data_IF_360803676314
#
_entry.id   IF_360803676314
#
_cell.length_a   1.000
_cell.length_b   1.000
_cell.length_c   1.000
_cell.angle_alpha   90.00
_cell.angle_beta   90.00
_cell.angle_gamma   90.00
#
_symmetry.space_group_name_H-M   'P 1'
#
loop_
_entity.id
_entity.type
_entity.pdbx_description
1 polymer ?
#
# COMPACT_ATOMS: atom_id res chain seq x y z
N UNK A 1 -12.98 -7.71 -0.38
CA UNK A 1 -13.23 -7.01 -0.95
C UNK A 1 -13.26 -7.08 -2.82
N UNK A 2 -13.98 -6.86 -3.29
CA UNK A 2 -13.67 -7.23 -4.67
C UNK A 2 -13.67 -6.08 -5.68
N UNK A 3 -13.32 -6.55 -6.85
CA UNK A 3 -12.54 -5.41 -7.94
C UNK A 3 -13.37 -6.14 -9.48
N UNK A 4 -13.85 -4.86 -10.14
CA UNK A 4 -13.46 -3.05 -10.16
C UNK A 4 -14.02 -2.50 -9.31
N UNK A 5 -13.48 -1.85 -8.66
CA UNK A 5 -13.91 -0.71 -8.06
C UNK A 5 -14.43 0.53 -8.70
N UNK A 6 -15.79 1.25 -8.80
CA UNK A 6 -16.36 1.96 -9.10
C UNK A 6 -15.56 3.48 -9.11
N UNK A 7 -15.15 4.27 -9.93
CA UNK A 7 -14.75 5.40 -9.65
C UNK A 7 -15.83 6.08 -8.28
N UNK A 8 -14.94 7.04 -7.51
CA UNK A 8 -15.62 7.58 -6.68
C UNK A 8 -14.83 8.12 -5.59
N UNK A 9 -15.23 9.58 -5.52
CA UNK A 9 -14.48 10.58 -4.17
C UNK A 9 -13.64 10.06 -3.49
N UNK A 10 -12.70 10.25 -3.10
CA UNK A 10 -11.52 9.34 -2.18
C UNK A 10 -10.73 10.71 -1.39
N UNK A 11 -11.25 12.01 -1.60
CA UNK A 11 -10.58 13.46 -1.52
C UNK A 11 -10.88 13.63 0.24
N UNK A 12 -11.87 13.37 0.57
CA UNK A 12 -12.59 13.61 2.03
C UNK A 12 -11.94 12.55 2.98
N UNK A 13 -11.71 11.13 2.54
CA UNK A 13 -11.08 10.20 3.06
C UNK A 13 -9.77 10.28 3.15
N UNK A 14 -8.85 10.89 2.14
CA UNK A 14 -7.16 11.09 2.71
C UNK A 14 -7.30 12.33 3.62
N UNK A 15 -8.35 13.54 3.31
CA UNK A 15 -8.06 15.09 3.94
C UNK A 15 -8.22 14.63 5.67
N UNK A 16 -9.46 14.35 5.91
CA UNK A 16 -9.85 13.35 6.94
C UNK A 16 -8.28 13.08 8.14
N UNK A 17 -7.83 12.26 6.94
CA UNK A 17 -7.07 11.17 7.36
C UNK A 17 -5.39 12.58 7.92
N UNK A 18 -4.92 13.65 7.12
CA UNK A 18 -3.95 14.15 6.98
C UNK A 18 -4.38 14.53 8.67
N UNK A 19 -5.16 15.26 9.17
CA UNK A 19 -4.69 15.96 10.44
C UNK A 19 -6.27 16.46 11.61
N UNK A 20 -6.43 16.18 12.60
CA UNK A 20 -7.47 16.90 13.21
C UNK A 20 -7.46 18.49 12.76
N UNK A 21 -8.71 18.95 12.30
CA UNK A 21 -8.93 20.03 11.87
C UNK A 21 -8.85 21.00 9.84
N UNK A 22 -8.46 19.62 9.14
CA UNK A 22 -9.08 20.10 8.01
C UNK A 22 -10.51 19.21 8.13
N UNK A 23 -11.64 19.96 8.14
CA UNK A 23 -12.70 20.16 8.01
C UNK A 23 -13.09 19.60 6.53
N UNK A 24 -13.44 18.32 6.57
CA UNK A 24 -13.98 18.15 5.15
C UNK A 24 -15.38 19.08 4.17
N UNK A 25 -14.84 20.21 3.81
CA UNK A 25 -15.60 20.67 2.57
C UNK A 25 -16.32 20.05 2.24
N UNK A 26 -17.41 19.75 1.84
CA UNK A 26 -18.01 18.87 0.88
C UNK A 26 -17.66 19.04 -0.31
N UNK A 27 -16.61 17.97 -0.92
CA UNK A 27 -16.20 17.67 -2.45
C UNK A 27 -16.94 18.28 -3.19
N UNK A 28 -16.59 19.34 -3.85
CA UNK A 28 -17.21 19.55 -5.06
C UNK A 28 -16.97 19.02 -6.47
N UNK A 29 -16.77 17.85 -6.36
CA UNK A 29 -16.27 16.90 -7.44
C UNK A 29 -17.15 16.03 -7.84
N UNK A 30 -17.28 15.91 -9.32
CA UNK A 30 -18.48 15.16 -9.94
C UNK A 30 -18.76 14.05 -9.78
N UNK A 31 -17.78 13.35 -9.25
CA UNK A 31 -17.54 11.47 -8.63
C UNK A 31 -19.01 11.55 -7.81
N UNK A 32 -18.56 10.04 -8.03
CA UNK A 32 -19.64 9.90 -6.64
C UNK A 32 -18.82 9.44 -4.99
N UNK A 33 -19.77 10.47 -4.30
CA UNK A 33 -19.66 10.15 -2.50
C UNK A 33 -20.32 9.19 -1.95
N UNK A 34 -19.51 8.36 -1.61
CA UNK A 34 -20.09 6.53 -1.32
C UNK A 34 -18.83 5.69 -0.58
N UNK A 35 -18.88 4.66 -0.55
CA UNK A 35 -18.42 3.74 0.14
C UNK A 35 -18.06 2.95 -1.39
N UNK A 36 -16.64 2.41 -1.92
CA UNK A 36 -16.40 1.71 -2.79
C UNK A 36 -15.47 1.02 -2.66
N UNK A 37 -15.13 -0.12 -3.51
CA UNK A 37 -13.60 -1.48 -2.66
C UNK A 37 -12.43 -0.41 -2.77
N UNK A 38 -12.11 0.54 -3.11
CA UNK A 38 -11.20 1.63 -2.80
C UNK A 38 -11.23 1.85 -1.77
N UNK A 39 -12.37 3.06 -1.44
CA UNK A 39 -12.53 3.47 -0.24
C UNK A 39 -12.39 3.02 1.06
N UNK A 40 -13.06 1.35 0.75
CA UNK A 40 -12.51 0.68 2.13
C UNK A 40 -11.56 0.04 2.14
N UNK A 41 -10.37 -0.04 1.25
CA UNK A 41 -9.52 -0.79 1.43
C UNK A 41 -8.25 0.53 1.98
N UNK A 42 -8.73 1.70 1.37
CA UNK A 42 -8.25 2.99 1.64
C UNK A 42 -8.36 3.10 3.14
N UNK A 43 -9.53 3.14 4.05
CA UNK A 43 -9.84 3.68 5.37
C UNK A 43 -9.20 1.69 6.70
N UNK A 44 -8.93 0.50 5.69
CA UNK A 44 -8.25 0.01 6.54
C UNK A 44 -6.63 0.06 6.51
N UNK A 45 -6.26 0.97 5.34
CA UNK A 45 -4.47 0.98 5.52
C UNK A 45 -4.66 2.25 6.35
N UNK A 46 -5.68 3.67 6.17
CA UNK A 46 -5.40 4.72 6.72
C UNK A 46 -5.81 4.74 8.43
N UNK A 47 -6.19 3.44 9.26
CA UNK A 47 -6.13 3.25 10.53
C UNK A 47 -5.40 2.44 10.96
N UNK A 48 -3.64 2.53 10.27
CA UNK A 48 -2.86 2.32 10.95
C UNK A 48 -2.14 3.34 12.46
N UNK A 49 -1.43 3.33 13.14
CA UNK A 49 -1.11 4.17 13.95
C UNK A 49 0.71 3.47 14.44
N UNK A 50 0.97 2.73 13.73
CA UNK A 50 2.28 2.16 14.71
C UNK A 50 2.74 1.95 13.40
N UNK A 51 2.72 1.12 12.42
CA UNK A 51 3.57 0.15 11.71
C UNK A 51 2.73 -0.54 10.69
N UNK A 52 3.21 0.02 9.22
CA UNK A 52 2.70 -0.57 8.21
C UNK A 52 3.66 -1.21 7.30
N UNK A 53 4.08 -2.48 6.85
CA UNK A 53 4.67 -3.27 6.34
C UNK A 53 3.92 -3.54 4.77
N UNK A 54 4.22 -3.25 3.44
CA UNK A 54 3.95 -3.40 2.00
C UNK A 54 4.51 -4.17 1.56
N UNK A 55 4.04 -5.70 0.67
CA UNK A 55 4.76 -6.57 0.09
C UNK A 55 3.92 -6.11 -1.51
N UNK A 56 4.13 -5.30 -2.48
CA UNK A 56 3.47 -5.13 -3.45
C UNK A 56 4.39 -5.67 -4.51
N UNK A 57 4.10 -6.15 -5.86
CA UNK A 57 4.63 -6.64 -7.10
C UNK A 57 4.78 -4.91 -7.58
N UNK A 58 3.36 -4.85 -7.70
CA UNK A 58 3.38 -3.25 -8.38
C UNK A 58 2.67 -2.30 -8.01
N UNK A 59 3.15 -1.12 -7.78
CA UNK A 59 2.50 -0.19 -7.20
C UNK A 59 2.54 1.29 -8.03
N UNK A 60 1.83 1.51 -8.42
CA UNK A 60 1.44 2.63 -9.29
C UNK A 60 -0.21 3.31 -8.74
N UNK A 61 -0.59 2.99 -7.81
CA UNK A 61 -2.00 3.98 -7.89
C UNK A 61 -1.72 5.16 -7.16
N UNK A 62 -2.02 6.51 -7.38
CA UNK A 62 -1.72 7.76 -6.44
C UNK A 62 -2.57 8.17 -5.20
N UNK A 63 -3.55 7.15 -5.85
CA UNK A 63 -4.60 7.13 -4.12
C UNK A 63 -4.13 6.53 -3.00
N UNK A 64 -3.48 5.45 -3.41
CA UNK A 64 -3.08 4.51 -2.34
C UNK A 64 -1.63 5.17 -1.75
N UNK A 65 -0.27 5.53 -3.27
CA UNK A 65 0.25 6.11 -2.98
C UNK A 65 0.27 7.45 -1.44
N UNK A 66 -0.26 8.22 -2.08
CA UNK A 66 -0.64 9.28 -0.73
C UNK A 66 -1.47 9.19 0.51
N UNK A 67 -2.33 7.98 0.90
CA UNK A 67 -2.72 7.22 1.70
C UNK A 67 -1.69 6.91 2.78
N UNK A 68 -0.67 6.36 1.78
CA UNK A 68 1.03 5.55 2.69
C UNK A 68 2.42 6.80 2.88
N UNK A 69 1.98 7.86 1.90
CA UNK A 69 2.96 8.95 2.27
C UNK A 69 2.13 9.87 3.59
N UNK A 70 0.79 9.71 3.77
CA UNK A 70 0.30 10.23 5.18
C UNK A 70 0.11 9.35 6.27
N UNK A 71 0.53 8.27 6.21
CA UNK A 71 0.87 7.09 7.51
C UNK A 71 2.11 8.14 7.43
N UNK A 72 2.92 7.96 6.65
CA UNK A 72 4.59 8.26 7.23
C UNK A 72 4.86 9.29 7.58
N UNK A 73 3.74 10.53 7.02
CA UNK A 73 4.35 11.91 8.09
C UNK A 73 3.06 11.93 8.96
N UNK A 74 2.22 10.97 9.81
CA UNK A 74 2.03 10.98 11.01
C UNK A 74 2.94 10.24 12.22
N UNK A 75 4.35 9.48 11.44
CA UNK A 75 4.92 8.86 12.39
C UNK A 75 4.32 7.43 12.16
N UNK A 76 3.81 6.73 11.50
CA UNK A 76 3.76 5.27 11.39
C UNK A 76 4.95 4.85 10.53
N UNK A 77 5.41 4.01 11.42
CA UNK A 77 6.62 3.31 10.44
C UNK A 77 6.13 2.52 9.16
N UNK A 78 6.61 3.12 7.96
CA UNK A 78 6.22 2.20 6.91
C UNK A 78 7.98 1.62 6.15
N UNK A 79 7.81 0.58 5.83
CA UNK A 79 8.57 -0.22 5.14
C UNK A 79 7.67 -1.05 3.65
N UNK A 80 8.58 -1.34 2.76
CA UNK A 80 8.27 -1.64 1.20
C UNK A 80 8.93 -2.53 1.31
N UNK A 81 8.66 -3.33 0.52
CA UNK A 81 9.34 -4.23 -0.72
C UNK A 81 8.50 -4.37 -1.75
N UNK A 82 9.03 -4.26 -2.72
CA UNK A 82 8.66 -4.39 -4.18
C UNK A 82 9.63 -4.94 -5.49
N UNK A 83 8.94 -5.28 -6.43
CA UNK A 83 9.59 -5.86 -7.59
C UNK A 83 10.49 -4.52 -8.09
N UNK A 84 11.75 -5.27 -8.16
CA UNK A 84 12.52 -4.36 -9.31
C UNK A 84 12.32 -3.49 -10.39
N UNK A 85 12.21 -4.86 -11.19
CA UNK A 85 11.59 -4.27 -12.76
C UNK A 85 10.16 -3.28 -12.74
N UNK A 86 9.34 -3.47 -11.54
CA UNK A 86 8.13 -2.72 -11.59
C UNK A 86 8.07 -1.82 -10.97
N UNK A 87 8.96 -1.56 -10.17
CA UNK A 87 9.09 -0.08 -8.77
C UNK A 87 9.92 0.87 -10.48
N UNK A 88 10.37 0.37 -11.35
CA UNK A 88 11.12 1.53 -12.40
C UNK A 88 10.03 1.52 -13.30
N UNK A 89 9.08 1.39 -13.57
CA UNK A 89 8.17 1.58 -14.46
C UNK A 89 7.51 2.96 -14.55
N UNK A 90 6.97 3.62 -15.11
CA UNK A 90 6.60 5.40 -15.26
C UNK A 90 5.46 5.36 -14.93
N UNK A 91 5.27 6.07 -13.24
CA UNK A 91 3.85 6.15 -13.09
C UNK A 91 4.28 5.36 -11.67
N UNK A 92 4.83 4.81 -11.60
CA UNK A 92 5.30 3.79 -10.34
C UNK A 92 5.33 5.27 -8.85
N UNK A 93 4.47 4.82 -7.83
CA UNK A 93 4.94 5.24 -6.42
C UNK A 93 5.98 5.17 -5.85
N UNK A 94 6.90 4.36 -5.87
CA UNK A 94 7.40 3.54 -5.36
C UNK A 94 8.72 5.07 -5.16
N UNK A 95 9.34 5.42 -6.33
CA UNK A 95 9.92 7.04 -6.27
C UNK A 95 9.76 7.90 -5.27
N UNK A 96 8.70 8.36 -5.50
CA UNK A 96 7.89 9.40 -4.64
C UNK A 96 8.02 8.69 -3.31
N UNK A 97 7.57 7.81 -2.93
CA UNK A 97 7.72 7.28 -1.51
C UNK A 97 8.88 7.11 -0.93
N UNK A 98 10.10 6.45 -1.61
CA UNK A 98 11.45 6.75 -1.35
C UNK A 98 12.10 8.28 -0.85
N UNK A 99 11.71 9.52 -2.32
CA UNK A 99 11.94 10.51 -2.16
C UNK A 99 11.94 11.18 -0.63
N UNK A 100 10.25 10.44 -0.09
CA UNK A 100 9.71 10.97 0.96
C UNK A 100 10.43 10.42 2.23
N UNK A 101 11.44 9.82 2.24
CA UNK A 101 12.46 9.39 3.17
C UNK A 101 11.57 7.63 3.70
N UNK A 102 10.76 7.12 3.18
CA UNK A 102 10.32 5.90 3.51
C UNK A 102 11.24 4.91 3.03
N UNK A 103 11.38 3.70 3.70
CA UNK A 103 12.65 2.59 3.34
C UNK A 103 11.80 1.66 2.66
N UNK A 104 12.34 1.32 1.72
CA UNK A 104 11.86 0.44 0.34
C UNK A 104 13.27 -0.10 -0.03
N UNK A 105 12.96 -1.81 -0.11
CA UNK A 105 13.71 -2.97 -0.40
C UNK A 105 12.85 -3.68 -1.84
N UNK A 106 13.84 -4.05 -2.47
CA UNK A 106 13.50 -4.84 -3.84
C UNK A 106 14.15 -5.42 -4.20
N UNK A 107 13.72 -6.57 -5.22
CA UNK A 107 14.40 -8.37 -5.33
C UNK A 107 15.59 -7.89 -5.83
N UNK A 108 16.66 -9.06 -6.43
CA UNK A 108 17.82 -8.53 -7.20
C UNK A 108 17.91 -9.55 -8.13
N UNK A 109 17.03 -10.75 -8.20
CA UNK A 109 17.74 -12.01 -8.64
C UNK A 109 16.25 -12.82 -9.09
N UNK A 110 16.90 -13.71 -10.31
CA UNK A 110 15.94 -13.91 -11.54
C UNK A 110 14.23 -14.47 -10.65
N UNK A 111 13.50 -14.12 -10.73
CA UNK A 111 12.31 -14.64 -9.66
C UNK A 111 11.67 -12.70 -9.65
N UNK A 112 9.98 -13.13 -9.66
CA UNK A 112 9.21 -12.12 -9.27
C UNK A 112 8.96 -12.00 -8.08
N UNK A 113 9.66 -10.99 -7.20
CA UNK A 113 8.75 -10.66 -5.72
C UNK A 113 7.04 -10.09 -6.43
N UNK A 114 6.28 -11.16 -6.41
CA UNK A 114 5.08 -11.49 -7.15
C UNK A 114 3.57 -11.11 -5.26
N UNK A 115 4.01 -10.93 -4.60
CA UNK A 115 3.07 -10.92 -3.32
C UNK A 115 2.58 -9.46 -3.31
N UNK A 116 1.05 -9.56 -2.81
CA UNK A 116 0.51 -9.01 -3.22
C UNK A 116 -0.11 -8.26 -1.42
N UNK A 117 0.58 -8.28 -0.61
CA UNK A 117 -0.18 -7.89 0.73
C UNK A 117 0.32 -6.44 1.69
N UNK A 118 0.26 -6.06 2.32
CA UNK A 118 0.06 -4.97 3.50
C UNK A 118 -0.05 -5.61 5.19
N UNK A 119 0.52 -5.29 5.66
CA UNK A 119 -0.06 -5.67 7.30
C UNK A 119 0.01 -4.37 7.52
N UNK A 120 -0.91 -4.20 8.49
CA UNK A 120 -1.28 -3.07 9.31
C UNK A 120 -0.75 -3.07 10.66
N UNK A 121 -0.03 -2.53 11.42
CA UNK A 121 -0.17 -2.41 13.15
C UNK A 121 0.53 -3.80 13.96
N UNK A 122 0.89 -4.49 12.75
CA UNK A 122 1.66 -6.09 13.08
C UNK A 122 -0.07 -6.93 12.81
N UNK A 123 -1.40 -6.51 13.02
CA UNK A 123 -2.41 -7.09 13.78
C UNK A 123 -3.66 -6.88 12.26
N UNK A 124 -3.77 -6.66 11.59
CA UNK A 124 -4.50 -6.54 10.35
C UNK A 124 -3.53 -6.81 8.76
N UNK A 125 -4.18 -7.91 8.35
CA UNK A 125 -3.33 -8.51 7.10
C UNK A 125 -4.46 -8.09 5.94
N UNK A 126 -3.79 -7.87 5.30
CA UNK A 126 -4.90 -6.89 3.89
C UNK A 126 -4.09 -8.04 2.86
N UNK A 127 -4.16 -8.92 2.01
CA UNK A 127 -3.58 -9.44 0.93
C UNK A 127 -4.93 -10.28 -0.43
N UNK A 128 -4.24 -10.13 -1.09
CA UNK A 128 -5.15 -10.90 -2.24
C UNK A 128 -4.74 -11.18 -3.75
N UNK A 129 -5.36 -10.89 -5.26
CA UNK A 129 -4.74 -10.80 -6.15
C UNK A 129 -4.29 -9.07 -6.53
N UNK A 130 -5.04 -8.51 -5.74
CA UNK A 130 -4.40 -6.87 -6.98
C UNK A 130 -3.11 -6.47 -6.58
N UNK A 131 -2.78 -6.30 -8.04
CA UNK A 131 -1.50 -5.00 -8.16
C UNK A 131 -2.06 -3.63 -7.20
N UNK A 132 -1.50 -2.54 -6.41
CA UNK A 132 -1.86 -1.53 -6.53
C UNK A 132 -1.97 -0.80 -7.53
N UNK A 133 -2.73 -0.99 -8.45
CA UNK A 133 -2.42 0.06 -9.91
C UNK A 133 -3.76 0.36 -10.80
N UNK A 134 -3.87 1.75 -10.52
CA UNK A 134 -5.36 2.14 -10.80
C UNK A 134 -5.76 1.06 -11.90
N UNK A 135 -5.58 0.81 -13.01
CA UNK A 135 -5.64 -0.54 -13.78
C UNK A 135 -6.16 -1.57 -12.93
N UNK A 136 -6.00 -2.32 -12.25
CA UNK A 136 -6.23 -3.06 -11.50
C UNK A 136 -7.57 -2.84 -10.74
N UNK A 137 -7.33 -1.96 -9.91
CA UNK A 137 -8.56 -1.36 -9.57
C UNK A 137 -9.73 -0.55 -9.86
N UNK A 138 -9.71 -0.72 -11.05
CA UNK A 138 -10.94 0.02 -12.11
C UNK A 138 -11.26 -0.86 -13.23
N UNK A 139 -10.64 -2.12 -13.49
CA UNK A 139 -10.81 -2.62 -14.44
C UNK A 139 -10.35 -3.98 -14.55
N UNK A 140 -9.92 -4.58 -13.41
CA UNK A 140 -9.66 -6.27 -13.43
C UNK A 140 -10.34 -6.37 -12.50
N UNK A 141 -10.99 -8.00 -12.71
CA UNK A 141 -11.54 -8.56 -11.45
C UNK A 141 -10.49 -9.17 -10.49
N UNK A 142 -10.42 -8.28 -9.34
CA UNK A 142 -9.72 -9.07 -8.43
C UNK A 142 -9.91 -9.07 -6.82
N UNK A 143 -9.32 -9.87 -6.39
CA UNK A 143 -10.09 -10.29 -4.48
C UNK A 143 -8.81 -9.10 -3.76
N UNK A 144 -9.85 -8.74 -2.50
CA UNK A 144 -8.66 -8.42 -1.34
C UNK A 144 -9.39 -9.10 0.05
N UNK A 145 -8.47 -9.44 0.49
CA UNK A 145 -9.08 -10.52 2.21
C UNK A 145 -8.22 -9.07 2.87
N UNK A 146 -9.16 -8.96 3.77
CA UNK A 146 -8.38 -8.04 5.55
C UNK A 146 -8.89 -9.06 6.47
N UNK A 147 -8.30 -9.55 7.39
CA UNK A 147 -8.10 -10.52 8.12
C UNK A 147 -6.96 -9.88 9.61
N UNK A 148 -7.93 -9.75 10.44
CA UNK A 148 -7.87 -9.44 12.09
C UNK A 148 -7.39 -10.97 12.85
N UNK A 149 -6.74 -11.65 12.34
CA UNK A 149 -6.15 -12.81 12.97
C UNK A 149 -5.06 -13.09 13.19
N UNK A 150 -4.17 -13.54 14.11
CA UNK A 150 -3.01 -13.86 14.41
C UNK A 150 -2.34 -15.04 13.56
N UNK A 151 -3.26 -16.18 13.64
CA UNK A 151 -2.63 -17.39 12.82
C UNK A 151 -2.28 -16.87 11.30
N UNK A 152 -2.97 -16.09 10.81
CA UNK A 152 -2.95 -15.76 9.42
C UNK A 152 -1.77 -14.03 8.96
N UNK A 153 -1.74 -13.56 10.12
CA UNK A 153 -0.81 -12.30 9.75
C UNK A 153 0.58 -12.72 10.36
N UNK A 154 0.66 -13.76 10.97
CA UNK A 154 2.18 -14.14 11.91
C UNK A 154 3.12 -14.70 10.93
N UNK A 155 2.49 -15.75 9.87
CA UNK A 155 3.30 -15.91 8.43
C UNK A 155 3.88 -15.15 7.57
N UNK A 156 2.49 -14.16 7.35
CA UNK A 156 2.65 -13.13 6.83
C UNK A 156 3.88 -11.90 7.35
N UNK A 157 3.64 -11.82 8.08
CA UNK A 157 4.79 -11.29 8.98
C UNK A 157 6.11 -11.86 8.80
N UNK A 158 6.00 -13.19 9.17
CA UNK A 158 7.80 -13.48 9.43
C UNK A 158 7.96 -13.51 8.32
N UNK A 159 7.04 -14.41 6.77
CA UNK A 159 7.73 -13.96 5.24
C UNK A 159 8.28 -12.19 5.27
N UNK A 160 7.83 -11.69 5.86
CA UNK A 160 8.04 -9.85 4.88
C UNK A 160 9.37 -9.93 5.55
N UNK A 161 9.50 -10.02 6.99
CA UNK A 161 10.77 -9.64 7.67
C UNK A 161 12.03 -10.33 6.76
N UNK A 162 11.94 -12.14 6.37
CA UNK A 162 12.60 -12.62 6.18
C UNK A 162 13.01 -11.85 4.44
N UNK A 163 12.04 -11.59 4.04
CA UNK A 163 12.61 -10.57 2.69
C UNK A 163 12.93 -9.76 2.81
N UNK A 164 12.50 -8.94 3.87
CA UNK A 164 13.31 -7.56 4.38
C UNK A 164 14.60 -7.78 4.37
N UNK A 165 15.03 -8.92 5.45
CA UNK A 165 16.96 -9.06 5.32
C UNK A 165 17.18 -9.59 4.10
N UNK A 166 16.88 -10.11 3.59
CA UNK A 166 16.99 -10.73 2.71
C UNK A 166 17.98 -9.78 1.25
N UNK A 167 16.90 -8.60 1.78
CA UNK A 167 16.81 -7.93 0.91
C UNK A 167 17.85 -6.19 1.29
N UNK A 168 18.35 -6.67 2.35
CA UNK A 168 19.00 -5.72 3.36
C UNK A 168 20.26 -4.76 2.06
N UNK A 169 20.06 -3.76 1.64
CA UNK A 169 21.48 -3.12 1.12
C UNK A 169 22.37 -3.34 1.39
N UNK A 170 22.75 -3.56 2.61
CA UNK A 170 24.33 -3.62 3.42
C UNK A 170 24.73 -5.22 2.79
N UNK A 171 24.20 -6.27 2.43
CA UNK A 171 24.13 -7.87 2.25
C UNK A 171 24.58 -7.23 0.68
N UNK A 172 24.59 -6.15 -0.14
CA UNK A 172 24.95 -6.74 -1.44
C UNK A 172 26.75 -5.41 -1.36
N UNK A 173 27.37 -6.23 -2.13
CA UNK A 173 28.58 -5.26 -2.53
C UNK A 173 28.71 -4.67 -4.15
N UNK A 174 28.30 -3.82 -3.99
CA UNK A 174 28.20 -2.65 -5.43
C UNK A 174 29.66 -2.75 -5.62
N UNK A 175 30.60 -3.18 -6.60
CA UNK A 175 32.00 -3.23 -7.30
C UNK A 175 32.23 -1.96 -7.78
#
# INVERSE_FOLDING_TARGET
LFFPSRPSCTEALLAEAAGPGAAARPCACPLPHGDCSLSRLLRRLLSARRSLEVCLFAFSSPQLGHAVRLLHRRGVRVRIVTDAQYMGLPGSQIGLLRHAGIQVRHDQESGYMHHKFAIVDRRTLITGSLNWTTQAIQNNRENVLVMEDAEYVKPFLDEFERIWEDYNPINYSFF
#
